data_IF_414054548662
#
_entry.id   IF_414054548662
#
_cell.length_a   1.000
_cell.length_b   1.000
_cell.length_c   1.000
_cell.angle_alpha   90.00
_cell.angle_beta   90.00
_cell.angle_gamma   90.00
#
_symmetry.space_group_name_H-M   'P 1'
#
loop_
_entity.id
_entity.type
_entity.pdbx_description
1 polymer ?
#
# COMPACT_ATOMS: atom_id res chain seq x y z
N UNK A 1 -11.00 -51.19 -55.16
CA UNK A 1 -12.02 -50.11 -54.55
C UNK A 1 -11.22 -50.67 -53.46
N UNK A 2 -10.55 -49.42 -53.02
CA UNK A 2 -9.59 -49.13 -52.29
C UNK A 2 -9.89 -48.22 -51.25
N UNK A 3 -9.17 -48.97 -49.73
CA UNK A 3 -9.97 -47.82 -48.79
C UNK A 3 -8.44 -47.34 -48.19
N UNK A 4 -8.82 -45.86 -47.96
CA UNK A 4 -7.66 -44.75 -47.86
C UNK A 4 -7.66 -44.81 -46.12
N UNK A 5 -6.44 -45.34 -45.62
CA UNK A 5 -6.13 -44.89 -44.46
C UNK A 5 -5.77 -43.72 -44.28
N UNK A 6 -6.36 -42.64 -43.28
CA UNK A 6 -5.61 -41.46 -43.14
C UNK A 6 -4.21 -41.38 -42.31
N UNK A 7 -3.23 -41.02 -42.34
CA UNK A 7 -2.20 -40.57 -42.30
C UNK A 7 -2.18 -39.61 -40.85
N UNK A 8 -1.43 -40.35 -40.10
CA UNK A 8 -0.52 -39.44 -38.74
C UNK A 8 0.07 -38.10 -39.08
N UNK A 9 -0.63 -37.10 -39.01
CA UNK A 9 0.87 -36.18 -38.61
C UNK A 9 1.44 -35.72 -37.49
N UNK A 10 2.95 -35.81 -37.54
CA UNK A 10 3.43 -35.74 -36.06
C UNK A 10 3.41 -34.02 -35.92
N UNK A 11 3.10 -33.88 -34.50
CA UNK A 11 3.58 -32.63 -34.34
C UNK A 11 5.53 -32.15 -34.73
N UNK A 12 5.05 -30.99 -34.76
CA UNK A 12 6.66 -30.04 -35.22
C UNK A 12 7.12 -30.24 -33.84
N UNK A 13 8.23 -30.37 -34.00
CA UNK A 13 9.56 -30.31 -32.52
C UNK A 13 10.18 -28.81 -32.69
N UNK A 14 10.05 -28.52 -31.47
CA UNK A 14 10.55 -27.10 -31.16
C UNK A 14 12.24 -27.26 -31.11
N UNK A 15 12.77 -26.57 -31.87
CA UNK A 15 14.36 -26.49 -31.92
C UNK A 15 14.83 -25.30 -31.33
N UNK A 16 14.97 -25.83 -30.10
CA UNK A 16 15.47 -24.25 -29.09
C UNK A 16 17.10 -24.72 -29.22
N UNK A 17 17.54 -23.87 -29.54
CA UNK A 17 18.98 -23.02 -30.16
C UNK A 17 19.45 -23.18 -28.58
N UNK A 18 20.65 -23.67 -28.35
CA UNK A 18 21.30 -24.12 -27.03
C UNK A 18 22.06 -22.27 -27.18
N UNK A 19 22.69 -22.17 -25.80
CA UNK A 19 23.12 -20.73 -25.27
C UNK A 19 24.59 -20.66 -25.73
N UNK A 20 24.76 -19.34 -26.48
CA UNK A 20 26.30 -18.83 -26.59
C UNK A 20 26.47 -17.82 -25.34
N UNK A 21 27.38 -18.14 -24.67
CA UNK A 21 27.89 -17.40 -23.59
C UNK A 21 28.61 -16.40 -23.77
N UNK A 22 28.45 -15.04 -23.70
CA UNK A 22 29.23 -13.82 -23.86
C UNK A 22 28.67 -12.70 -22.99
N UNK A 23 28.69 -12.65 -21.77
CA UNK A 23 28.70 -11.37 -21.28
C UNK A 23 29.24 -11.29 -19.97
N UNK A 24 30.85 -11.50 -20.00
CA UNK A 24 31.20 -11.17 -18.69
C UNK A 24 31.76 -9.87 -17.65
N UNK A 25 30.57 -9.50 -17.02
CA UNK A 25 31.62 -8.51 -16.30
C UNK A 25 32.23 -8.71 -15.01
N UNK A 26 33.39 -8.33 -14.98
CA UNK A 26 34.56 -8.28 -14.12
C UNK A 26 34.58 -7.29 -13.33
N UNK A 27 34.22 -7.46 -12.15
CA UNK A 27 34.74 -5.98 -11.52
C UNK A 27 35.92 -6.76 -10.73
N UNK A 28 36.82 -6.13 -10.89
CA UNK A 28 38.31 -6.50 -10.25
C UNK A 28 38.16 -5.01 -9.20
N UNK A 29 38.60 -6.02 -7.72
CA UNK A 29 38.67 -5.33 -6.33
C UNK A 29 40.29 -5.53 -6.04
N UNK A 30 40.74 -4.28 -6.01
CA UNK A 30 42.53 -4.36 -5.60
C UNK A 30 42.80 -3.60 -4.48
N UNK A 31 43.09 -4.23 -3.61
CA UNK A 31 43.39 -3.00 -1.84
C UNK A 31 44.52 -2.81 -1.94
N UNK A 32 45.08 -1.64 -1.79
CA UNK A 32 45.97 -1.04 -1.18
C UNK A 32 45.54 -0.02 -0.25
N UNK A 33 46.39 -0.58 1.00
CA UNK A 33 46.17 0.64 2.27
C UNK A 33 47.35 1.16 1.96
N UNK A 34 47.70 2.86 2.49
CA UNK A 34 48.18 3.22 3.41
C UNK A 34 48.00 4.83 3.62
N UNK A 35 47.87 4.81 4.69
CA UNK A 35 48.72 5.95 5.77
C UNK A 35 48.58 7.27 5.46
N UNK A 36 47.93 7.93 6.17
CA UNK A 36 48.37 9.75 6.39
C UNK A 36 49.70 10.17 7.01
N UNK A 37 50.04 11.18 6.79
CA UNK A 37 50.65 11.52 8.25
C UNK A 37 49.46 13.21 8.71
N UNK A 38 49.83 13.24 9.97
CA UNK A 38 49.53 15.04 10.70
C UNK A 38 50.60 15.71 10.10
N UNK A 39 49.73 17.25 9.84
CA UNK A 39 50.81 18.25 10.75
C UNK A 39 50.09 19.83 10.66
N UNK A 40 49.73 20.53 11.92
CA UNK A 40 49.86 21.58 12.01
C UNK A 40 50.45 22.70 11.08
N UNK A 41 49.86 23.89 10.90
CA UNK A 41 49.84 24.82 12.20
C UNK A 41 49.24 26.23 10.99
N UNK A 42 49.21 27.14 12.15
CA UNK A 42 48.29 28.70 12.27
C UNK A 42 48.48 30.22 11.24
N UNK A 43 47.24 30.26 11.17
CA UNK A 43 47.06 32.30 11.22
C UNK A 43 48.03 32.54 9.85
N UNK A 44 47.69 33.21 8.71
CA UNK A 44 47.87 35.28 9.22
C UNK A 44 46.25 35.67 8.53
N UNK A 45 46.36 37.19 8.44
CA UNK A 45 45.66 38.22 8.43
C UNK A 45 46.13 38.97 6.98
N UNK A 46 45.38 39.27 6.29
CA UNK A 46 45.40 40.59 5.76
C UNK A 46 44.17 41.22 4.74
N UNK A 47 44.27 42.20 4.16
CA UNK A 47 43.31 43.08 3.57
C UNK A 47 43.54 44.17 2.49
N UNK A 48 43.27 44.43 1.32
CA UNK A 48 43.15 45.61 0.81
C UNK A 48 42.08 45.35 -0.98
N UNK A 49 40.99 46.20 -1.39
CA UNK A 49 40.38 46.83 -2.09
C UNK A 49 40.92 47.21 -3.26
N UNK A 50 40.47 48.44 -4.62
CA UNK A 50 40.43 48.59 -5.63
C UNK A 50 40.51 48.14 -6.81
N UNK A 51 40.52 48.62 -8.26
CA UNK A 51 39.60 49.22 -8.86
C UNK A 51 39.97 49.17 -10.41
N UNK A 52 39.06 49.39 -10.95
CA UNK A 52 38.40 50.56 -12.70
C UNK A 52 39.51 51.75 -12.62
N UNK A 53 39.30 52.17 -13.75
CA UNK A 53 39.31 52.24 -15.12
C UNK A 53 40.78 52.17 -16.57
N UNK A 54 40.10 53.18 -17.52
CA UNK A 54 39.18 53.57 -18.76
C UNK A 54 39.39 53.48 -20.08
N UNK A 55 38.06 53.80 -20.92
CA UNK A 55 38.22 54.62 -22.07
C UNK A 55 38.94 54.44 -23.41
N UNK A 56 38.70 54.55 -24.60
CA UNK A 56 37.67 55.83 -25.02
C UNK A 56 36.75 55.83 -25.75
N UNK A 57 35.35 56.26 -25.99
CA UNK A 57 35.34 58.24 -26.48
C UNK A 57 35.65 58.30 -27.56
N UNK A 58 35.34 59.17 -28.72
CA UNK A 58 33.82 60.06 -28.40
C UNK A 58 33.31 59.50 -29.93
N UNK A 59 31.92 60.75 -30.92
CA UNK A 59 30.67 61.74 -30.55
C UNK A 59 30.21 61.35 -31.75
N UNK A 60 28.85 61.31 -32.43
CA UNK A 60 28.04 62.92 -31.37
C UNK A 60 26.58 62.51 -32.50
N UNK A 61 25.74 63.98 -32.30
CA UNK A 61 24.60 64.62 -33.34
C UNK A 61 23.46 63.64 -33.47
N UNK A 62 22.41 64.30 -33.15
CA UNK A 62 20.62 63.67 -32.95
C UNK A 62 20.19 65.42 -34.03
N UNK A 63 18.68 64.54 -34.54
CA UNK A 63 17.57 65.50 -34.04
C UNK A 63 16.86 64.38 -33.92
N UNK A 64 15.46 64.45 -32.73
CA UNK A 64 13.70 64.36 -32.66
C UNK A 64 13.39 63.33 -33.41
N UNK A 65 12.04 63.37 -32.21
CA UNK A 65 11.16 62.01 -32.07
C UNK A 65 9.95 62.35 -32.26
N UNK A 66 9.19 61.11 -32.90
CA UNK A 66 7.61 61.20 -33.35
C UNK A 66 7.30 59.96 -32.96
N UNK A 67 5.89 60.14 -31.74
CA UNK A 67 5.77 58.67 -31.07
C UNK A 67 4.32 58.57 -32.05
N UNK A 68 4.04 57.47 -32.00
CA UNK A 68 2.89 56.33 -32.28
C UNK A 68 1.77 56.83 -31.69
N UNK A 69 0.37 56.77 -32.50
CA UNK A 69 -0.47 56.90 -32.24
C UNK A 69 -1.64 55.94 -31.51
N UNK A 70 -2.23 56.33 -30.47
CA UNK A 70 -2.97 55.02 -29.97
C UNK A 70 -4.57 54.40 -30.56
N UNK A 71 -4.16 53.30 -30.82
CA UNK A 71 -5.59 52.20 -31.44
C UNK A 71 -6.77 52.93 -30.90
N UNK A 72 -8.33 52.93 -32.10
CA UNK A 72 -9.37 53.01 -31.15
C UNK A 72 -10.33 52.28 -30.51
N UNK A 73 -10.62 52.30 -29.56
CA UNK A 73 -11.64 51.34 -28.42
C UNK A 73 -12.75 51.08 -29.30
N UNK A 74 -13.21 49.84 -29.63
CA UNK A 74 -14.28 48.84 -29.88
C UNK A 74 -15.38 49.86 -28.64
N UNK A 75 -16.64 49.59 -29.49
CA UNK A 75 -17.95 50.61 -28.65
C UNK A 75 -18.66 48.91 -27.95
N UNK A 76 -18.37 49.80 -26.79
CA UNK A 76 -19.18 48.71 -25.54
C UNK A 76 -20.47 48.37 -25.95
N UNK A 77 -20.73 46.98 -26.11
CA UNK A 77 -22.10 46.49 -26.02
C UNK A 77 -22.55 45.89 -24.60
N UNK A 78 -23.48 46.57 -24.14
CA UNK A 78 -23.73 46.24 -22.89
C UNK A 78 -25.03 44.79 -22.65
N UNK A 79 -23.89 44.13 -21.27
CA UNK A 79 -24.75 43.03 -21.48
C UNK A 79 -25.74 43.35 -20.73
N UNK A 80 -26.81 42.03 -20.70
CA UNK A 80 -28.08 42.19 -19.69
C UNK A 80 -27.64 41.96 -18.38
N UNK A 81 -28.50 42.78 -17.27
CA UNK A 81 -28.17 42.09 -16.24
C UNK A 81 -28.20 40.36 -15.91
N UNK A 82 -27.58 39.84 -15.25
CA UNK A 82 -27.60 38.51 -14.54
C UNK A 82 -29.17 38.29 -14.32
N UNK A 83 -29.86 36.95 -14.30
CA UNK A 83 -31.01 36.67 -13.82
C UNK A 83 -30.61 36.53 -12.51
N UNK A 84 -31.59 37.39 -11.59
CA UNK A 84 -31.91 36.89 -9.87
C UNK A 84 -31.55 35.88 -9.80
N UNK A 85 -30.39 35.76 -8.63
CA UNK A 85 -29.44 34.33 -7.72
C UNK A 85 -31.20 33.83 -7.20
N UNK A 86 -31.31 32.65 -7.08
CA UNK A 86 -32.47 31.70 -5.96
C UNK A 86 -32.09 32.17 -4.65
N UNK A 87 -33.23 32.30 -3.95
CA UNK A 87 -33.29 32.58 -2.71
C UNK A 87 -31.98 31.64 -1.88
N UNK A 88 -31.61 32.14 -0.86
CA UNK A 88 -30.71 31.41 -0.11
C UNK A 88 -31.81 30.66 1.07
N UNK A 89 -32.22 29.70 0.46
CA UNK A 89 -32.86 28.59 1.23
C UNK A 89 -32.17 28.19 2.16
N UNK A 90 -32.56 28.02 3.41
CA UNK A 90 -31.58 26.83 4.03
C UNK A 90 -32.27 25.48 4.00
N UNK A 91 -30.79 25.13 3.38
CA UNK A 91 -31.12 23.39 3.11
C UNK A 91 -30.65 22.92 4.16
N UNK A 92 -32.27 22.78 4.90
CA UNK A 92 -32.50 21.90 6.32
C UNK A 92 -32.54 20.61 5.48
N UNK A 93 -32.27 19.52 6.45
CA UNK A 93 -31.59 18.44 6.16
C UNK A 93 -30.46 17.78 4.87
N UNK A 94 -29.32 17.65 5.43
CA UNK A 94 -28.36 16.53 5.04
C UNK A 94 -29.04 15.76 5.73
N UNK A 95 -29.15 14.75 4.13
CA UNK A 95 -29.80 13.60 4.56
C UNK A 95 -28.80 12.65 5.85
N UNK A 96 -29.77 12.61 7.11
CA UNK A 96 -29.75 12.08 8.30
C UNK A 96 -29.20 10.45 8.45
N UNK A 97 -27.70 10.88 8.16
CA UNK A 97 -26.65 9.56 7.88
C UNK A 97 -27.33 8.47 9.01
N UNK A 98 -27.50 7.21 8.09
CA UNK A 98 -27.39 5.95 8.94
C UNK A 98 -26.65 5.99 10.22
N UNK A 99 -27.67 5.63 10.99
CA UNK A 99 -27.21 5.56 12.67
C UNK A 99 -26.33 4.55 13.11
N UNK A 100 -27.34 3.41 12.59
CA UNK A 100 -27.34 2.12 12.78
C UNK A 100 -26.56 1.51 11.52
N UNK A 101 -25.55 0.22 11.92
CA UNK A 101 -25.40 -0.71 10.77
C UNK A 101 -25.23 -1.68 11.24
N UNK A 102 -25.39 -3.20 10.33
CA UNK A 102 -25.79 -4.12 10.86
C UNK A 102 -25.02 -5.18 9.39
N UNK A 103 -24.11 -6.05 9.97
CA UNK A 103 -23.56 -6.80 8.75
C UNK A 103 -23.53 -8.23 9.39
N UNK A 104 -23.67 -9.09 8.56
CA UNK A 104 -23.65 -10.40 9.00
C UNK A 104 -22.44 -11.37 7.74
N UNK A 105 -21.84 -12.17 7.99
CA UNK A 105 -20.86 -12.69 7.07
C UNK A 105 -20.79 -14.52 7.50
N UNK A 106 -21.29 -15.00 6.66
CA UNK A 106 -21.02 -16.61 6.81
C UNK A 106 -19.89 -17.17 5.68
N UNK A 107 -18.76 -18.04 6.78
CA UNK A 107 -17.85 -19.00 6.23
C UNK A 107 -18.06 -20.00 5.77
N UNK A 108 -18.24 -21.03 5.05
CA UNK A 108 -19.01 -22.27 4.83
C UNK A 108 -17.30 -23.65 5.65
N UNK A 109 -16.24 -22.76 5.21
CA UNK A 109 -15.08 -23.39 5.67
C UNK A 109 -15.27 -23.52 7.19
N UNK A 110 -15.03 -22.40 8.04
CA UNK A 110 -15.12 -22.63 8.98
C UNK A 110 -16.16 -23.21 9.82
N UNK A 111 -17.69 -23.00 9.08
CA UNK A 111 -18.74 -23.13 9.52
C UNK A 111 -19.26 -21.73 10.70
N UNK A 112 -18.46 -20.87 10.75
CA UNK A 112 -19.01 -20.01 11.70
C UNK A 112 -19.83 -18.73 10.44
N UNK A 113 -20.78 -17.82 11.33
CA UNK A 113 -21.09 -16.86 11.47
C UNK A 113 -20.61 -15.64 11.93
N UNK A 114 -20.42 -14.85 11.75
CA UNK A 114 -19.71 -13.27 11.97
C UNK A 114 -20.57 -12.22 11.54
N UNK A 115 -20.72 -11.91 13.21
CA UNK A 115 -22.11 -10.55 12.90
C UNK A 115 -21.41 -8.78 13.70
N UNK A 116 -21.85 -8.14 13.22
CA UNK A 116 -20.78 -7.07 13.75
C UNK A 116 -22.33 -5.88 13.31
N UNK A 117 -22.54 -5.41 14.40
CA UNK A 117 -23.66 -3.92 14.28
C UNK A 117 -22.35 -2.95 14.74
N UNK A 118 -23.18 -1.76 14.50
CA UNK A 118 -22.24 -0.83 15.38
C UNK A 118 -23.41 0.55 14.88
N UNK A 119 -23.82 1.19 16.06
CA UNK A 119 -24.38 2.79 15.78
C UNK A 119 -23.39 3.96 16.12
N UNK A 120 -23.60 4.89 15.31
CA UNK A 120 -23.00 6.23 15.50
C UNK A 120 -24.05 7.39 16.40
N UNK A 121 -22.89 7.56 17.62
CA UNK A 121 -23.71 8.49 18.63
C UNK A 121 -23.01 9.82 18.52
N UNK A 122 -23.93 10.80 18.86
CA UNK A 122 -23.64 12.02 18.73
C UNK A 122 -22.98 12.70 17.62
N UNK A 123 -23.99 12.60 16.81
CA UNK A 123 -23.80 12.83 15.28
C UNK A 123 -22.59 12.36 14.43
N UNK A 124 -22.26 11.42 15.18
CA UNK A 124 -20.52 10.80 14.64
C UNK A 124 -19.77 11.20 15.21
N UNK A 125 -19.75 12.02 16.53
CA UNK A 125 -18.14 12.20 17.48
C UNK A 125 -18.52 10.92 18.50
N UNK A 126 -18.94 10.21 18.45
CA UNK A 126 -18.72 8.43 18.93
C UNK A 126 -19.63 7.60 18.39
N UNK A 127 -19.22 6.32 18.14
CA UNK A 127 -19.45 4.73 17.46
C UNK A 127 -19.44 3.97 18.34
N UNK A 128 -20.30 3.18 19.00
CA UNK A 128 -20.78 2.15 19.57
C UNK A 128 -21.04 0.99 18.81
N UNK A 129 -19.78 0.01 18.60
CA UNK A 129 -19.62 -1.43 18.01
C UNK A 129 -20.20 -2.57 18.71
N UNK A 130 -20.63 -3.53 17.88
CA UNK A 130 -20.86 -4.95 18.94
C UNK A 130 -20.56 -5.73 17.99
N UNK A 131 -19.62 -6.59 18.38
CA UNK A 131 -19.38 -7.76 17.66
C UNK A 131 -19.24 -8.95 18.02
N UNK A 132 -19.61 -10.58 17.25
CA UNK A 132 -19.74 -12.02 17.87
C UNK A 132 -19.84 -12.67 17.03
N UNK A 133 -19.42 -14.08 17.16
CA UNK A 133 -19.36 -15.14 16.21
C UNK A 133 -20.08 -15.92 16.92
N UNK A 134 -20.86 -17.13 16.00
CA UNK A 134 -21.35 -17.89 16.88
C UNK A 134 -21.00 -19.00 15.56
N UNK A 135 -21.27 -20.91 15.84
CA UNK A 135 -21.63 -22.30 14.82
C UNK A 135 -22.91 -21.96 14.27
N UNK A 136 -23.52 -23.50 13.99
CA UNK A 136 -24.70 -23.72 13.02
C UNK A 136 -25.57 -24.20 14.80
N UNK A 137 -25.37 -24.48 15.50
CA UNK A 137 -25.55 -24.65 16.99
C UNK A 137 -25.89 -23.62 17.60
N UNK A 138 -25.33 -22.21 17.49
CA UNK A 138 -26.32 -20.83 17.99
C UNK A 138 -25.47 -20.29 19.42
N UNK A 139 -24.15 -21.64 19.38
CA UNK A 139 -23.25 -20.87 20.37
C UNK A 139 -22.70 -19.99 20.17
N UNK A 140 -22.18 -19.07 20.97
CA UNK A 140 -21.49 -17.43 20.71
C UNK A 140 -20.54 -17.36 21.35
N UNK A 141 -19.01 -16.88 20.83
CA UNK A 141 -17.88 -17.06 20.83
C UNK A 141 -17.15 -15.57 20.56
N UNK A 142 -15.85 -14.88 20.81
CA UNK A 142 -15.41 -13.76 20.81
C UNK A 142 -16.50 -12.81 20.59
N UNK A 143 -17.54 -12.68 21.76
CA UNK A 143 -18.21 -11.40 22.29
C UNK A 143 -17.73 -9.83 22.31
N UNK A 144 -17.42 -9.02 21.52
CA UNK A 144 -16.60 -7.71 22.21
C UNK A 144 -18.13 -6.62 21.62
N UNK A 145 -17.41 -5.75 22.79
CA UNK A 145 -18.00 -4.52 22.69
C UNK A 145 -17.26 -3.29 22.61
N UNK A 146 -17.25 -2.14 21.78
CA UNK A 146 -16.16 -0.88 21.73
C UNK A 146 -17.29 -0.19 21.49
N UNK A 147 -16.33 0.93 22.23
CA UNK A 147 -16.65 2.74 22.02
C UNK A 147 -15.46 3.15 21.65
N UNK A 148 -15.81 3.36 20.74
CA UNK A 148 -14.94 4.87 19.66
C UNK A 148 -15.27 6.13 19.74
N UNK A 149 -14.24 7.15 19.87
CA UNK A 149 -14.30 8.39 19.49
C UNK A 149 -13.26 8.87 19.04
N UNK A 150 -13.20 10.36 18.23
CA UNK A 150 -11.76 10.65 17.10
C UNK A 150 -10.21 10.19 18.56
N UNK A 151 -10.54 10.28 19.23
CA UNK A 151 -8.92 10.66 20.44
C UNK A 151 -9.21 9.14 21.22
N UNK A 152 -10.40 8.59 21.84
CA UNK A 152 -10.35 7.27 22.51
C UNK A 152 -11.04 6.68 21.84
N UNK A 153 -10.84 5.08 22.05
CA UNK A 153 -11.20 4.02 21.65
C UNK A 153 -10.99 2.76 23.02
N UNK A 154 -11.83 2.36 23.57
CA UNK A 154 -11.93 1.21 24.34
C UNK A 154 -12.68 -0.22 23.28
N UNK A 155 -12.06 -1.09 23.55
CA UNK A 155 -12.51 -2.69 22.91
C UNK A 155 -12.57 -3.31 23.66
N UNK A 156 -13.68 -3.84 24.42
CA UNK A 156 -13.90 -4.86 25.52
C UNK A 156 -14.18 -6.17 24.79
N UNK A 157 -12.91 -7.27 25.05
CA UNK A 157 -14.00 -8.47 25.23
C UNK A 157 -14.44 -9.43 26.07
N UNK A 158 -15.88 -10.10 26.28
CA UNK A 158 -16.50 -10.39 27.28
C UNK A 158 -16.23 -11.55 27.77
N UNK A 159 -15.63 -12.50 26.62
CA UNK A 159 -15.47 -14.01 27.30
C UNK A 159 -13.63 -13.75 27.63
N UNK A 160 -13.14 -13.09 27.04
CA UNK A 160 -12.00 -12.89 27.88
C UNK A 160 -11.64 -12.04 29.31
N UNK A 161 -12.75 -11.15 29.32
CA UNK A 161 -13.09 -9.84 30.34
C UNK A 161 -11.96 -9.06 30.60
N UNK A 162 -11.57 -8.46 29.03
CA UNK A 162 -10.35 -7.66 29.38
C UNK A 162 -10.87 -6.24 28.42
N UNK A 163 -9.72 -5.62 28.58
CA UNK A 163 -10.35 -4.05 27.73
C UNK A 163 -8.65 -3.81 27.11
N UNK A 164 -9.14 -3.46 25.53
CA UNK A 164 -7.97 -3.07 25.16
C UNK A 164 -8.19 -1.63 24.86
N UNK A 165 -7.26 -0.51 25.88
CA UNK A 165 -7.62 0.96 25.78
C UNK A 165 -6.60 1.42 24.59
N UNK A 166 -7.31 2.51 23.55
CA UNK A 166 -6.19 3.10 22.86
C UNK A 166 -7.07 4.54 23.02
N UNK A 167 -5.66 5.57 23.61
CA UNK A 167 -5.36 6.87 22.87
C UNK A 167 -4.85 7.19 21.85
N UNK A 168 -5.18 8.52 21.70
CA UNK A 168 -4.41 9.26 20.48
C UNK A 168 -5.12 10.80 20.37
N UNK A 169 -3.79 11.50 20.37
CA UNK A 169 -4.30 13.38 20.63
C UNK A 169 -2.87 14.04 19.83
N UNK A 170 -3.30 15.52 19.40
CA UNK A 170 -2.51 16.09 18.89
C UNK A 170 -1.86 17.07 19.93
N UNK A 171 -0.40 17.49 19.73
CA UNK A 171 0.09 18.56 20.61
C UNK A 171 0.78 19.69 19.79
N UNK A 172 0.18 20.17 19.72
CA UNK A 172 0.26 21.49 18.93
C UNK A 172 0.23 21.16 17.20
N UNK A 173 1.03 21.62 16.12
CA UNK A 173 1.16 21.12 14.87
C UNK A 173 2.02 20.06 14.40
N UNK A 174 3.07 19.54 15.29
CA UNK A 174 4.34 18.60 15.15
C UNK A 174 4.48 17.45 15.79
N UNK A 175 3.34 17.35 17.39
CA UNK A 175 3.74 16.22 17.73
C UNK A 175 2.23 15.37 17.63
N UNK A 176 2.15 14.50 17.74
CA UNK A 176 0.85 13.38 18.11
C UNK A 176 1.42 12.03 18.98
N UNK A 177 1.16 12.11 20.14
CA UNK A 177 0.73 11.01 21.16
C UNK A 177 -0.36 10.38 20.44
N UNK A 178 0.35 8.67 21.14
CA UNK A 178 -0.76 7.33 20.76
C UNK A 178 -0.40 6.72 22.31
N UNK A 179 -1.31 5.94 22.66
CA UNK A 179 -1.25 4.80 23.38
C UNK A 179 -2.14 3.48 23.26
N UNK A 180 -1.51 2.33 23.10
CA UNK A 180 -2.32 1.05 23.38
C UNK A 180 -2.45 0.63 24.91
N UNK A 181 -2.72 0.32 25.32
CA UNK A 181 -2.84 -0.22 26.69
C UNK A 181 -3.78 -1.72 26.86
N UNK A 182 -3.32 -2.77 27.00
CA UNK A 182 -4.29 -4.21 27.11
C UNK A 182 -4.42 -4.04 28.93
N UNK A 183 -5.49 -3.90 29.24
CA UNK A 183 -6.11 -4.00 30.79
C UNK A 183 -5.51 -5.16 31.49
N UNK A 184 -5.65 -6.42 30.90
CA UNK A 184 -6.09 -7.77 31.77
C UNK A 184 -4.47 -8.19 32.00
N UNK A 185 -3.12 -7.97 30.84
CA UNK A 185 -1.80 -8.38 30.53
C UNK A 185 -1.50 -6.92 31.30
N UNK A 186 -1.87 -6.06 31.58
CA UNK A 186 -1.37 -5.00 32.25
C UNK A 186 0.18 -4.36 31.11
N UNK A 187 0.09 -4.40 30.11
CA UNK A 187 0.83 -4.72 28.77
C UNK A 187 0.19 -2.92 27.82
N UNK A 188 1.32 -3.05 27.08
CA UNK A 188 0.93 -1.94 26.02
C UNK A 188 2.29 -1.24 25.45
N UNK A 189 1.57 -0.49 24.49
CA UNK A 189 2.38 0.92 23.75
C UNK A 189 2.41 2.31 24.61
N UNK A 190 3.33 2.33 24.41
CA UNK A 190 3.08 4.79 24.40
C UNK A 190 3.96 4.98 22.67
N UNK A 191 3.65 5.64 22.09
CA UNK A 191 4.24 6.10 21.09
C UNK A 191 3.92 7.52 20.73
N UNK A 192 5.21 7.86 21.05
CA UNK A 192 5.03 9.88 20.27
C UNK A 192 5.65 9.83 19.01
N UNK A 193 5.19 10.72 17.27
CA UNK A 193 5.00 11.28 16.54
C UNK A 193 5.53 12.23 16.21
N UNK A 194 6.90 12.97 15.82
CA UNK A 194 6.99 13.95 15.89
C UNK A 194 7.65 14.57 13.93
N UNK A 195 6.38 15.49 13.51
CA UNK A 195 6.41 16.05 12.44
C UNK A 195 8.09 16.46 11.77
N UNK A 196 8.61 16.52 11.25
CA UNK A 196 9.72 17.43 11.13
C UNK A 196 9.14 18.58 10.31
N UNK A 197 10.03 19.62 9.78
CA UNK A 197 10.14 21.24 8.89
C UNK A 197 9.00 20.81 7.72
N UNK A 198 9.24 19.69 7.22
CA UNK A 198 8.42 19.03 5.83
C UNK A 198 7.46 17.59 6.36
N UNK A 199 5.69 18.09 6.27
CA UNK A 199 5.18 17.18 7.16
C UNK A 199 5.30 15.75 6.34
N UNK A 200 5.96 15.20 5.26
CA UNK A 200 6.46 14.46 4.84
C UNK A 200 7.71 13.16 5.90
N UNK A 201 8.57 14.09 6.05
CA UNK A 201 9.34 13.44 6.93
C UNK A 201 8.89 13.07 8.68
N UNK A 202 8.83 12.25 9.23
CA UNK A 202 8.62 11.87 10.44
C UNK A 202 9.48 11.07 11.31
N UNK A 203 9.45 11.25 12.24
CA UNK A 203 10.19 10.65 13.37
C UNK A 203 9.18 10.05 14.67
N UNK A 204 9.13 8.49 14.83
CA UNK A 204 8.30 7.98 15.25
C UNK A 204 8.95 7.54 16.47
N UNK A 205 8.78 7.17 18.03
CA UNK A 205 9.23 6.42 19.24
C UNK A 205 8.30 5.78 20.01
N UNK A 206 8.45 4.29 19.60
CA UNK A 206 7.43 4.02 20.57
C UNK A 206 8.08 2.83 21.54
N UNK A 207 7.53 3.43 22.62
CA UNK A 207 8.37 2.77 24.08
C UNK A 207 7.19 0.96 24.31
N UNK A 208 7.60 0.13 25.02
CA UNK A 208 6.67 -0.80 25.61
C UNK A 208 6.74 -0.33 27.14
N UNK A 209 4.96 -0.72 27.51
CA UNK A 209 4.83 -0.91 29.29
C UNK A 209 4.24 -2.33 29.69
N UNK A 210 4.80 -3.08 30.28
CA UNK A 210 6.18 -2.33 31.47
C UNK A 210 7.61 -1.83 30.11
N UNK A 211 8.07 -0.89 30.83
CA UNK A 211 9.68 -0.64 29.51
C UNK A 211 10.15 -1.74 29.82
N UNK A 212 10.20 -2.59 28.85
CA UNK A 212 11.34 -3.26 28.16
C UNK A 212 12.03 -2.85 27.22
N UNK A 213 13.32 -2.87 27.68
CA UNK A 213 14.28 -2.44 26.47
C UNK A 213 14.33 -0.95 25.58
N UNK A 214 14.82 -0.92 24.69
CA UNK A 214 15.39 0.29 24.79
C UNK A 214 13.82 1.18 23.18
N UNK A 215 13.44 2.39 23.34
CA UNK A 215 12.42 2.36 22.46
C UNK A 215 12.77 2.54 21.08
N UNK A 216 11.77 1.55 20.44
CA UNK A 216 11.69 1.17 18.74
C UNK A 216 11.69 2.58 17.85
N UNK A 217 12.76 3.18 17.47
CA UNK A 217 12.72 4.42 16.16
C UNK A 217 12.60 4.17 14.93
N UNK A 218 11.59 4.78 14.24
CA UNK A 218 11.35 5.00 12.94
C UNK A 218 11.37 6.29 12.58
N UNK A 219 11.99 6.40 11.65
CA UNK A 219 12.20 7.28 10.80
C UNK A 219 11.43 7.17 9.50
N UNK A 220 10.59 7.96 9.06
CA UNK A 220 10.14 8.23 8.19
C UNK A 220 10.23 9.36 7.07
N UNK A 221 10.36 8.88 5.28
CA UNK A 221 10.64 10.11 4.86
C UNK A 221 9.85 9.73 3.56
N UNK A 222 9.90 10.90 2.79
CA UNK A 222 8.78 10.22 0.71
C UNK A 222 9.29 9.43 0.12
N UNK A 223 10.47 8.76 0.58
CA UNK A 223 10.94 7.92 0.04
C UNK A 223 11.23 6.57 0.51
N UNK A 224 10.95 6.54 1.92
CA UNK A 224 11.12 5.64 2.78
C UNK A 224 11.04 5.39 3.72
N UNK A 225 11.16 4.30 4.90
CA UNK A 225 11.85 4.41 6.24
C UNK A 225 12.79 3.67 6.64
N UNK A 226 13.10 4.17 7.83
CA UNK A 226 14.34 3.08 8.81
C UNK A 226 13.67 2.76 9.66
N UNK A 227 14.28 1.84 10.20
CA UNK A 227 13.58 1.49 11.52
C UNK A 227 14.53 0.86 12.77
N UNK A 228 15.20 1.22 13.58
CA UNK A 228 15.99 0.98 14.34
C UNK A 228 14.81 0.11 15.95
N UNK A 229 15.18 -0.82 16.10
CA UNK A 229 14.35 -1.83 16.84
C UNK A 229 15.53 -2.79 17.98
N UNK A 230 15.49 -3.04 19.44
CA UNK A 230 16.24 -4.06 20.09
C UNK A 230 15.51 -5.47 19.77
N UNK A 231 16.03 -6.51 19.46
CA UNK A 231 15.48 -7.64 19.31
C UNK A 231 15.67 -8.75 20.29
N UNK A 232 15.21 -9.92 20.80
CA UNK A 232 15.87 -10.45 21.31
C UNK A 232 16.29 -11.44 20.85
N UNK A 233 17.81 -11.96 20.49
CA UNK A 233 18.27 -13.12 19.97
C UNK A 233 18.43 -14.07 20.22
N UNK A 234 18.52 -14.46 21.84
CA UNK A 234 18.61 -15.71 22.98
C UNK A 234 18.26 -14.76 23.75
N UNK A 235 17.84 -15.80 24.44
CA UNK A 235 17.13 -15.34 26.02
C UNK A 235 18.05 -14.63 27.04
N UNK A 236 19.39 -14.52 26.90
CA UNK A 236 20.16 -13.61 27.42
C UNK A 236 20.62 -12.46 26.19
N UNK A 237 20.57 -12.28 25.12
CA UNK A 237 20.96 -11.50 24.45
C UNK A 237 19.90 -10.67 23.81
N UNK A 238 20.40 -9.50 24.04
CA UNK A 238 19.55 -8.58 23.02
C UNK A 238 20.75 -7.90 22.01
N UNK A 239 19.98 -7.46 20.90
CA UNK A 239 20.62 -7.15 19.70
C UNK A 239 19.96 -5.67 19.36
N UNK A 240 20.52 -4.93 18.60
CA UNK A 240 19.70 -3.47 17.67
C UNK A 240 19.78 -4.08 16.30
N UNK A 241 18.38 -4.27 15.82
CA UNK A 241 18.43 -4.28 14.37
C UNK A 241 17.83 -3.21 13.71
N UNK A 242 18.58 -2.70 13.11
CA UNK A 242 18.59 -2.12 11.59
C UNK A 242 17.39 -2.62 10.19
N UNK A 243 15.88 -2.09 10.28
CA UNK A 243 15.25 -2.39 9.45
C UNK A 243 14.79 -1.46 8.57
N UNK A 244 14.38 -1.89 7.05
CA UNK A 244 14.32 -0.31 6.36
C UNK A 244 13.88 -0.85 5.18
N UNK A 245 12.88 0.50 4.17
CA UNK A 245 12.67 0.44 2.95
C UNK A 245 12.91 1.41 2.03
N UNK A 246 13.61 1.66 0.94
CA UNK A 246 13.62 2.73 0.04
C UNK A 246 13.06 2.83 -1.02
N UNK A 247 12.57 3.40 -1.43
CA UNK A 247 11.61 3.59 -3.14
C UNK A 247 12.26 4.74 -4.12
N UNK A 248 12.50 4.23 -5.37
CA UNK A 248 13.44 5.65 -6.61
C UNK A 248 12.54 5.35 -7.60
N UNK A 249 12.09 6.57 -7.96
CA UNK A 249 11.91 6.18 -9.74
C UNK A 249 12.80 5.95 -10.45
N UNK A 250 13.01 4.70 -11.41
CA UNK A 250 14.33 4.22 -12.06
C UNK A 250 13.21 4.21 -13.66
N UNK A 251 13.34 4.36 -14.89
CA UNK A 251 13.26 4.74 -16.26
C UNK A 251 11.65 4.48 -15.78
N UNK A 252 11.03 3.72 -16.58
CA UNK A 252 9.47 3.46 -16.50
C UNK A 252 8.70 2.73 -15.58
N UNK A 253 9.49 2.20 -14.18
CA UNK A 253 9.42 1.55 -12.90
C UNK A 253 9.66 2.56 -11.93
N UNK A 254 9.25 1.73 -10.85
CA UNK A 254 10.13 1.95 -9.04
C UNK A 254 10.75 0.63 -8.73
N UNK A 255 11.83 1.51 -8.84
CA UNK A 255 12.96 0.53 -7.78
C UNK A 255 12.67 0.62 -6.70
N UNK A 256 12.69 -0.97 -5.65
CA UNK A 256 12.41 -0.70 -4.40
C UNK A 256 13.67 -1.85 -3.52
N UNK A 257 14.46 -0.49 -2.71
CA UNK A 257 15.27 -1.76 -1.88
C UNK A 257 14.37 -2.17 -0.41
N UNK A 258 14.69 -3.28 -0.04
CA UNK A 258 13.70 -3.51 1.32
C UNK A 258 14.56 -4.50 2.42
N UNK A 259 15.52 -3.77 3.33
CA UNK A 259 16.66 -4.40 4.50
C UNK A 259 15.52 -4.98 5.49
N UNK A 260 15.43 -6.29 6.15
CA UNK A 260 15.12 -6.56 7.14
C UNK A 260 15.10 -8.35 7.07
N UNK A 261 16.14 -8.01 8.84
CA UNK A 261 16.63 -8.95 9.56
C UNK A 261 18.06 -9.61 8.75
N UNK A 262 18.43 -9.14 7.95
CA UNK A 262 19.79 -9.35 7.47
C UNK A 262 19.64 -9.67 6.29
N UNK A 263 18.60 -9.95 5.80
CA UNK A 263 18.07 -10.16 4.23
C UNK A 263 17.44 -8.63 3.63
N UNK A 264 18.33 -8.64 2.29
CA UNK A 264 18.24 -7.19 1.03
C UNK A 264 17.29 -7.44 0.41
N UNK A 265 16.18 -7.61 0.36
CA UNK A 265 15.21 -7.64 -1.07
C UNK A 265 15.35 -6.65 -2.19
N UNK A 266 15.58 -6.40 -3.32
CA UNK A 266 15.71 -5.83 -3.88
C UNK A 266 14.52 -5.98 -5.49
N UNK A 267 13.98 -5.03 -5.56
CA UNK A 267 12.60 -5.20 -6.78
C UNK A 267 12.65 -3.81 -7.37
N UNK A 268 12.11 -4.53 -8.83
CA UNK A 268 11.34 -3.18 -9.60
C UNK A 268 10.57 -3.74 -10.08
N UNK A 269 9.64 -2.86 -10.27
CA UNK A 269 8.59 -3.03 -10.55
C UNK A 269 7.84 -1.67 -12.14
N UNK A 270 8.08 -2.37 -13.09
CA UNK A 270 7.74 -1.44 -14.54
C UNK A 270 6.39 -1.82 -14.42
N UNK A 271 5.47 -0.79 -15.08
CA UNK A 271 3.73 -0.66 -14.79
C UNK A 271 3.66 0.28 -16.49
N UNK A 272 2.65 -0.44 -17.25
CA UNK A 272 1.59 0.55 -17.81
C UNK A 272 0.84 0.54 -17.96
N UNK A 273 -0.05 0.46 -19.03
CA UNK A 273 -1.70 0.15 -19.42
C UNK A 273 -1.85 -0.88 -19.27
N UNK A 274 -1.27 -2.25 -19.85
CA UNK A 274 -1.24 -3.18 -20.06
C UNK A 274 -0.80 -4.38 -20.21
N UNK A 275 0.61 -3.90 -19.29
CA UNK A 275 1.40 -4.93 -18.25
C UNK A 275 1.94 -4.33 -17.02
N UNK A 276 2.21 -5.66 -16.50
CA UNK A 276 3.00 -5.32 -14.78
C UNK A 276 4.02 -6.08 -15.44
N UNK A 277 5.51 -5.73 -14.69
CA UNK A 277 6.52 -6.79 -14.67
C UNK A 277 7.89 -6.42 -13.64
N UNK A 278 7.31 -7.31 -12.80
CA UNK A 278 8.02 -7.13 -11.47
C UNK A 278 9.23 -8.43 -10.96
N UNK A 279 10.49 -8.04 -11.28
CA UNK A 279 11.68 -8.94 -11.10
C UNK A 279 12.33 -8.19 -9.97
N UNK A 280 12.44 -9.78 -8.88
CA UNK A 280 13.05 -9.62 -8.10
C UNK A 280 14.18 -10.64 -7.12
N UNK A 281 15.08 -9.72 -6.59
CA UNK A 281 16.35 -10.57 -5.91
C UNK A 281 16.46 -10.33 -4.43
N UNK A 282 16.54 -11.54 -4.00
CA UNK A 282 17.17 -11.37 -2.48
C UNK A 282 18.58 -11.91 -2.25
N UNK A 283 19.33 -10.96 -1.45
CA UNK A 283 20.36 -10.98 -1.21
C UNK A 283 20.50 -11.41 0.50
N UNK A 284 21.39 -12.35 1.17
CA UNK A 284 22.43 -12.79 0.70
C UNK A 284 22.55 -14.22 0.02
N UNK A 285 21.44 -14.56 0.07
CA UNK A 285 20.91 -15.80 -0.88
C UNK A 285 21.16 -15.74 -2.18
N UNK A 286 20.72 -14.70 -3.23
CA UNK A 286 20.82 -14.68 -4.18
C UNK A 286 19.65 -15.25 -4.91
N UNK A 287 18.96 -15.61 -4.57
CA UNK A 287 17.60 -16.00 -4.52
C UNK A 287 16.55 -15.29 -5.54
N UNK A 288 16.46 -15.33 -6.86
CA UNK A 288 15.43 -14.76 -8.13
C UNK A 288 13.92 -15.29 -8.02
N UNK A 289 13.42 -14.15 -8.45
CA UNK A 289 11.99 -14.20 -8.60
C UNK A 289 11.29 -13.46 -9.78
N UNK A 290 10.56 -13.67 -10.52
CA UNK A 290 9.51 -12.42 -11.07
C UNK A 290 8.28 -12.89 -11.06
N UNK A 291 6.95 -11.61 -10.83
CA UNK A 291 5.52 -11.84 -11.18
C UNK A 291 5.66 -10.76 -12.52
N UNK A 292 4.47 -11.13 -13.27
CA UNK A 292 4.23 -10.69 -14.56
C UNK A 292 2.84 -10.84 -14.51
N UNK A 293 2.27 -9.43 -14.99
CA UNK A 293 0.92 -9.27 -15.41
C UNK A 293 0.29 -8.56 -16.33
N UNK A 294 -0.48 -9.65 -17.19
CA UNK A 294 -0.78 -9.16 -18.18
C UNK A 294 -2.89 -8.56 -18.47
N UNK A 295 -2.81 -7.34 -18.56
CA UNK A 295 -4.57 -7.03 -19.32
C UNK A 295 -4.44 -7.27 -20.46
N UNK A 296 -5.54 -8.51 -21.29
CA UNK A 296 -5.99 -8.45 -22.52
C UNK A 296 -7.08 -8.17 -23.16
N UNK A 297 -7.84 -7.67 -22.06
CA UNK A 297 -8.98 -6.60 -22.45
C UNK A 297 -9.38 -5.73 -21.35
N UNK A 298 -10.44 -4.90 -21.45
CA UNK A 298 -10.92 -3.89 -20.64
C UNK A 298 -11.78 -5.20 -19.34
N UNK A 299 -11.48 -6.29 -19.47
CA UNK A 299 -12.33 -7.23 -18.24
C UNK A 299 -11.48 -8.34 -18.08
N UNK A 300 -10.29 -8.69 -18.89
CA UNK A 300 -9.21 -9.90 -19.24
C UNK A 300 -7.86 -9.62 -18.24
N UNK A 301 -7.94 -10.39 -17.46
CA UNK A 301 -6.52 -10.02 -16.44
C UNK A 301 -5.49 -11.59 -16.65
N UNK A 302 -4.50 -11.99 -16.68
CA UNK A 302 -3.48 -12.70 -16.52
C UNK A 302 -2.62 -11.99 -15.26
N UNK A 303 -2.56 -12.88 -14.13
CA UNK A 303 -1.25 -13.00 -13.35
C UNK A 303 -0.60 -13.81 -13.07
N UNK A 304 1.21 -14.03 -13.37
CA UNK A 304 1.62 -14.99 -13.13
C UNK A 304 3.05 -14.90 -12.12
N UNK A 305 3.57 -15.44 -11.44
CA UNK A 305 4.75 -15.42 -10.97
C UNK A 305 5.42 -16.81 -10.33
N UNK A 306 7.04 -16.39 -10.62
CA UNK A 306 7.68 -17.49 -10.85
C UNK A 306 8.96 -17.34 -9.86
N UNK A 307 9.47 -18.37 -9.05
CA UNK A 307 10.84 -18.29 -8.14
C UNK A 307 11.93 -19.30 -9.27
N UNK A 308 12.63 -18.90 -9.11
CA UNK A 308 13.67 -19.79 -10.16
C UNK A 308 14.46 -20.50 -9.16
N UNK A 309 14.62 -20.55 -7.96
CA UNK A 309 15.12 -21.32 -6.90
C UNK A 309 14.33 -22.62 -6.82
N UNK A 310 13.54 -22.71 -6.13
CA UNK A 310 12.53 -23.30 -5.89
C UNK A 310 11.61 -24.25 -7.38
N UNK A 311 11.20 -23.70 -8.61
CA UNK A 311 11.22 -23.30 -9.38
C UNK A 311 9.16 -23.53 -9.02
N UNK A 312 8.89 -23.02 -8.12
CA UNK A 312 7.57 -22.74 -8.12
C UNK A 312 6.90 -21.70 -9.13
N UNK A 313 5.17 -21.59 -9.36
CA UNK A 313 4.89 -20.99 -9.95
C UNK A 313 3.43 -20.70 -9.33
N UNK A 314 2.96 -19.32 -9.72
CA UNK A 314 1.42 -19.61 -9.90
C UNK A 314 0.80 -18.74 -10.85
N UNK A 315 -0.60 -18.96 -11.29
CA UNK A 315 -1.16 -18.19 -11.90
C UNK A 315 -2.65 -18.10 -11.53
N UNK A 316 -2.89 -16.66 -12.02
CA UNK A 316 -4.26 -16.55 -11.81
C UNK A 316 -4.75 -15.90 -12.83
N UNK A 317 -5.61 -16.04 -13.55
CA UNK A 317 -7.29 -15.90 -14.24
C UNK A 317 -8.50 -14.72 -13.51
N UNK A 318 -7.81 -13.66 -14.24
CA UNK A 318 -9.64 -12.67 -14.17
C UNK A 318 -10.33 -12.25 -14.98
N UNK A 319 -11.82 -12.89 -15.24
CA UNK A 319 -12.49 -11.80 -16.07
C UNK A 319 -13.72 -11.28 -15.02
N UNK A 320 -14.22 -10.43 -15.72
CA UNK A 320 -15.18 -9.05 -15.24
C UNK A 320 -16.31 -8.89 -15.93
N UNK A 321 -17.18 -9.11 -15.96
CA UNK A 321 -18.41 -9.12 -16.33
C UNK A 321 -19.28 -8.13 -16.07
N UNK A 322 -19.00 -7.05 -16.01
CA UNK A 322 -19.61 -5.14 -15.65
C UNK A 322 -19.47 -4.62 -14.45
N UNK A 323 -19.50 -4.41 -13.38
CA UNK A 323 -19.17 -4.09 -12.30
C UNK A 323 -19.46 -5.19 -11.18
N UNK A 324 -21.01 -5.88 -10.93
CA UNK A 324 -20.97 -6.72 -9.91
C UNK A 324 -20.37 -8.83 -10.42
N UNK A 325 -20.07 -9.18 -11.46
CA UNK A 325 -19.66 -10.20 -11.50
C UNK A 325 -17.86 -10.29 -11.84
N UNK A 326 -17.29 -11.23 -10.79
CA UNK A 326 -16.11 -11.68 -11.39
C UNK A 326 -15.63 -12.93 -11.15
N UNK A 327 -15.34 -13.23 -11.92
CA UNK A 327 -14.61 -14.92 -11.98
C UNK A 327 -13.22 -14.88 -11.89
N UNK A 328 -12.83 -15.97 -11.24
CA UNK A 328 -11.08 -16.31 -11.08
C UNK A 328 -10.92 -17.39 -10.55
N UNK A 329 -10.42 -17.75 -12.06
CA UNK A 329 -9.31 -19.38 -11.86
C UNK A 329 -7.92 -19.26 -11.98
N UNK A 330 -7.49 -20.04 -11.02
CA UNK A 330 -5.60 -19.93 -10.80
C UNK A 330 -5.22 -21.59 -10.15
N UNK A 331 -4.12 -21.87 -10.69
CA UNK A 331 -3.06 -22.87 -9.77
C UNK A 331 -2.05 -22.51 -9.29
N UNK A 332 -1.37 -22.98 -7.98
CA UNK A 332 -0.51 -22.73 -7.63
C UNK A 332 0.45 -24.14 -7.55
N UNK A 333 1.79 -23.81 -7.99
CA UNK A 333 2.52 -25.70 -7.68
C UNK A 333 3.17 -25.40 -6.23
N UNK A 334 2.92 -24.56 -5.83
CA UNK A 334 3.67 -24.98 -4.15
C UNK A 334 2.86 -25.72 -3.89
N UNK A 335 1.80 -25.36 -2.98
CA UNK A 335 0.38 -26.34 -2.80
C UNK A 335 -0.14 -27.56 -3.43
N UNK A 336 0.28 -26.78 -4.98
CA UNK A 336 -0.44 -28.13 -6.20
C UNK A 336 -1.94 -28.45 -5.85
N UNK A 337 -2.39 -26.88 -5.92
CA UNK A 337 -3.69 -26.25 -5.78
C UNK A 337 -4.47 -25.94 -7.48
N UNK A 338 -5.10 -26.31 -7.90
CA UNK A 338 -6.17 -25.36 -8.62
C UNK A 338 -7.18 -25.18 -7.96
N UNK A 339 -7.70 -23.70 -8.78
CA UNK A 339 -8.77 -22.91 -7.87
C UNK A 339 -9.74 -22.33 -8.73
N UNK A 340 -11.61 -22.53 -8.47
CA UNK A 340 -11.65 -21.40 -9.15
C UNK A 340 -12.83 -20.44 -8.42
N UNK A 341 -13.36 -19.05 -8.66
CA UNK A 341 -13.83 -18.56 -7.68
C UNK A 341 -14.84 -17.61 -8.55
N UNK A 342 -16.26 -17.39 -7.88
CA UNK A 342 -16.86 -17.00 -8.98
C UNK A 342 -17.82 -15.72 -7.45
N UNK A 343 -17.42 -13.91 -7.75
CA UNK A 343 -17.75 -13.15 -6.97
C UNK A 343 -18.93 -12.67 -7.78
N UNK A 344 -20.06 -12.38 -6.91
CA UNK A 344 -21.17 -11.76 -7.29
C UNK A 344 -21.22 -10.55 -6.13
N UNK A 345 -21.77 -9.13 -6.55
CA UNK A 345 -22.46 -8.05 -5.96
C UNK A 345 -21.03 -7.16 -6.42
N UNK A 346 -21.82 -5.92 -6.48
CA UNK A 346 -20.90 -4.34 -6.45
C UNK A 346 -19.91 -4.27 -5.76
N UNK A 347 -18.10 -4.11 -6.23
CA UNK A 347 -17.51 -3.76 -5.62
C UNK A 347 -17.21 -2.56 -5.02
N UNK A 348 -17.60 -2.00 -5.77
CA UNK A 348 -17.36 -0.37 -5.83
C UNK A 348 -18.41 0.80 -5.55
N UNK A 349 -19.15 -0.09 -5.31
CA UNK A 349 -21.03 -0.06 -4.52
C UNK A 349 -20.85 1.59 -3.39
N UNK A 350 -21.35 2.42 -3.74
CA UNK A 350 -20.84 3.63 -2.82
C UNK A 350 -21.57 3.73 -1.37
N UNK A 351 -21.55 3.57 -0.39
CA UNK A 351 -22.50 3.30 0.86
C UNK A 351 -23.62 4.09 0.84
N UNK A 352 -23.92 5.32 0.18
CA UNK A 352 -24.80 6.42 -0.21
C UNK A 352 -25.87 5.85 -1.26
N UNK A 353 -26.16 4.56 -2.14
CA UNK A 353 -26.55 4.32 -3.26
C UNK A 353 -27.52 3.30 -2.97
N UNK A 354 -27.30 2.59 -2.40
CA UNK A 354 -27.92 0.94 -1.70
C UNK A 354 -27.90 1.18 -0.33
N UNK A 355 -28.80 0.75 0.66
CA UNK A 355 -28.92 0.21 1.95
C UNK A 355 -28.72 -1.31 2.14
N UNK A 356 -28.97 -1.56 1.19
CA UNK A 356 -29.07 -3.32 1.45
C UNK A 356 -27.75 -3.07 0.84
N UNK A 357 -26.86 -4.72 1.16
CA UNK A 357 -25.71 -5.23 0.02
C UNK A 357 -25.38 -6.47 0.59
N UNK A 358 -24.72 -7.26 -0.69
CA UNK A 358 -24.81 -8.82 -0.67
C UNK A 358 -23.48 -8.66 -1.46
N UNK A 359 -22.46 -9.48 -0.80
CA UNK A 359 -21.38 -9.72 -1.60
C UNK A 359 -21.61 -11.80 -1.75
N UNK A 360 -21.50 -12.67 -2.62
CA UNK A 360 -21.31 -13.73 -2.71
C UNK A 360 -19.74 -14.10 -3.34
N UNK A 361 -19.55 -15.02 -2.52
CA UNK A 361 -18.28 -15.51 -3.16
C UNK A 361 -18.14 -17.51 -3.07
N UNK A 362 -18.68 -17.79 -3.96
CA UNK A 362 -17.82 -19.24 -4.59
C UNK A 362 -16.78 -19.42 -4.85
N UNK A 363 -16.10 -20.54 -3.94
CA UNK A 363 -14.95 -21.36 -4.64
C UNK A 363 -14.43 -22.68 -4.24
N UNK A 364 -14.27 -23.11 -5.45
CA UNK A 364 -13.76 -24.74 -5.56
C UNK A 364 -12.18 -24.61 -5.60
N UNK A 365 -12.01 -25.33 -4.68
CA UNK A 365 -10.73 -26.21 -4.38
C UNK A 365 -10.47 -27.73 -4.97
N UNK A 366 -9.47 -28.27 -5.92
CA UNK A 366 -8.45 -29.11 -6.00
C UNK A 366 -7.31 -29.48 -6.31
N UNK A 367 -7.39 -30.35 -5.04
CA UNK A 367 -5.85 -30.54 -5.49
C UNK A 367 -5.16 -31.91 -6.25
N UNK A 368 -3.92 -31.64 -6.83
CA UNK A 368 -3.70 -32.21 -8.02
C UNK A 368 -3.07 -33.76 -7.85
N UNK A 369 -3.14 -34.18 -6.20
CA UNK A 369 -2.56 -35.25 -6.03
C UNK A 369 -3.88 -36.36 -5.78
N UNK A 370 -4.61 -35.37 -4.98
CA UNK A 370 -6.26 -36.09 -4.78
C UNK A 370 -7.01 -35.48 -5.35
N UNK A 371 -7.80 -35.67 -6.14
CA UNK A 371 -8.84 -34.99 -6.28
C UNK A 371 -10.39 -35.71 -6.16
N UNK A 372 -10.13 -36.40 -4.91
CA UNK A 372 -11.42 -36.72 -4.32
C UNK A 372 -11.35 -36.16 -2.81
N UNK A 373 -10.43 -35.27 -2.31
CA UNK A 373 -10.52 -34.33 -1.34
C UNK A 373 -10.64 -32.76 -2.00
N UNK A 374 -11.24 -32.78 -3.42
CA UNK A 374 -12.24 -31.46 -3.97
C UNK A 374 -13.07 -30.53 -2.61
N UNK A 375 -12.51 -29.34 -2.18
CA UNK A 375 -13.51 -28.81 -1.50
C UNK A 375 -14.37 -27.35 -2.43
N UNK A 376 -15.85 -27.86 -2.08
CA UNK A 376 -16.43 -26.45 -2.52
C UNK A 376 -16.49 -25.32 -1.45
N UNK A 377 -16.36 -24.62 -1.21
CA UNK A 377 -16.16 -23.12 -0.18
C UNK A 377 -17.37 -22.69 -0.37
N UNK A 378 -18.02 -21.74 0.11
CA UNK A 378 -18.86 -20.21 -0.15
C UNK A 378 -18.92 -19.34 1.10
N UNK A 379 -19.12 -18.06 1.27
CA UNK A 379 -18.90 -16.75 1.98
C UNK A 379 -20.08 -15.74 1.12
N UNK A 380 -20.80 -15.56 1.80
CA UNK A 380 -21.85 -14.81 2.13
C UNK A 380 -22.18 -13.83 2.92
N UNK A 381 -21.28 -12.28 2.74
CA UNK A 381 -21.73 -10.98 3.14
C UNK A 381 -22.92 -10.25 3.31
N UNK A 382 -23.45 -10.47 3.67
CA UNK A 382 -24.84 -8.89 4.10
C UNK A 382 -24.74 -8.28 4.67
N UNK A 383 -25.05 -7.04 4.46
CA UNK A 383 -24.59 -5.40 4.86
C UNK A 383 -26.06 -4.32 4.96
N UNK A 384 -26.22 -4.20 5.97
CA UNK A 384 -27.50 -3.34 5.69
C UNK A 384 -26.89 -1.87 6.61
N UNK A 385 -27.48 -0.46 6.13
CA UNK A 385 -27.33 0.66 6.39
C UNK A 385 -28.77 1.22 7.02
N UNK A 386 -28.85 1.34 8.42
CA UNK A 386 -30.31 2.01 8.80
C UNK A 386 -29.85 3.64 9.15
#
# INVERSE_FOLDING_TARGET
MDLIQPQREAPPSLTIFGPNPNFFLIFQNNPKRHQMPNKLNEQNTISISTSHPPNPTMVDASPQTLTPLPSPAAPSVAQPPPPPSPPKGFIAGLPRRPAVRVTSEYDSDTQLFLHKASCKLFEGFAKLKLSFQNNREGEISYPQIGFLTKYLSVLYDLEDRNALVKGSFDVGRLLQFKSTHDVKAQQGEAAVIASLGDPLYKLELVSTTPAEGLPRATFRFPHGEIMLEEKQEDEVKRVLSINGILKGQLMNGVCTAQYKDNDLNLRYCYKDEEMTFIPTISLPSNAVSFAFKRRFSPFDKLSYSYNLDSNYWNTVYKHTVGKDLKFKAGYDSEVRLGWASLWVGDEDGKAKTAPMKMKVQFMVQVPQDDIGSSMLMFRVKKRWDF
#
